data_IF_819753626785
#
_entry.id   IF_819753626785
#
_cell.length_a   1.000
_cell.length_b   1.000
_cell.length_c   1.000
_cell.angle_alpha   90.00
_cell.angle_beta   90.00
_cell.angle_gamma   90.00
#
_symmetry.space_group_name_H-M   'P 1'
#
loop_
_entity.id
_entity.type
_entity.pdbx_description
1 polymer ?
#
# COMPACT_ATOMS: atom_id res chain seq x y z
N UNK A 1 29.82 18.17 4.64
CA UNK A 1 29.61 17.56 5.17
C UNK A 1 27.63 17.39 5.08
N UNK A 2 26.87 18.49 5.02
CA UNK A 2 25.61 18.32 4.95
C UNK A 2 24.97 17.73 3.47
N UNK A 3 25.54 17.67 2.43
CA UNK A 3 25.39 16.93 0.97
C UNK A 3 25.11 15.77 1.45
N UNK A 4 26.17 14.66 2.32
CA UNK A 4 26.10 13.81 2.87
C UNK A 4 24.58 12.71 3.37
N UNK A 5 24.53 13.93 4.35
CA UNK A 5 23.30 14.07 4.88
C UNK A 5 21.83 13.89 3.83
N UNK A 6 21.85 14.58 2.59
CA UNK A 6 20.64 15.06 2.24
C UNK A 6 20.72 13.69 1.21
N UNK A 7 21.58 13.39 0.22
CA UNK A 7 21.65 12.30 -0.52
C UNK A 7 21.18 10.66 0.50
N UNK A 8 21.64 10.88 1.72
CA UNK A 8 21.08 9.52 2.68
C UNK A 8 19.65 9.41 2.53
N UNK A 9 19.09 10.77 2.45
CA UNK A 9 17.93 10.84 3.15
C UNK A 9 17.03 10.98 1.26
N UNK A 10 17.35 11.41 0.36
CA UNK A 10 16.64 10.69 -0.91
C UNK A 10 16.40 9.57 -1.04
N UNK A 11 16.86 8.56 -0.91
CA UNK A 11 17.09 7.38 -0.96
C UNK A 11 15.79 6.46 -0.19
N UNK A 12 15.73 6.88 0.89
CA UNK A 12 14.59 6.44 1.73
C UNK A 12 13.38 7.27 1.33
N UNK A 13 13.17 8.65 1.00
CA UNK A 13 12.17 8.92 0.39
C UNK A 13 11.91 8.60 -0.97
N UNK A 14 12.74 8.26 -1.93
CA UNK A 14 12.31 7.59 -3.35
C UNK A 14 11.82 6.20 -2.60
N UNK A 15 12.26 5.02 -2.39
CA UNK A 15 11.59 3.88 -1.72
C UNK A 15 10.17 4.26 -1.16
N UNK A 16 9.98 5.38 0.15
CA UNK A 16 8.88 5.62 0.24
C UNK A 16 7.69 5.74 -0.63
N UNK A 17 7.93 6.40 -1.70
CA UNK A 17 6.84 7.29 -3.05
C UNK A 17 6.78 6.01 -3.70
N UNK A 18 7.63 4.93 -3.93
CA UNK A 18 7.46 3.62 -4.69
C UNK A 18 7.05 3.18 -3.73
N UNK A 19 6.89 2.85 -2.96
CA UNK A 19 5.67 2.00 -1.62
C UNK A 19 4.30 2.64 -1.80
N UNK A 20 4.14 4.31 -1.76
CA UNK A 20 3.01 4.66 -2.28
C UNK A 20 2.15 4.36 -3.37
N UNK A 21 3.34 4.62 -4.42
CA UNK A 21 2.72 4.31 -5.82
C UNK A 21 2.18 2.86 -5.88
N UNK A 22 3.37 1.58 -5.72
CA UNK A 22 2.67 0.25 -5.86
C UNK A 22 1.44 0.13 -4.29
N UNK A 23 1.44 0.93 -3.36
CA UNK A 23 -0.15 0.82 -3.02
C UNK A 23 -1.29 1.45 -3.51
N UNK A 24 -1.34 2.28 -4.22
CA UNK A 24 -2.56 2.98 -5.05
C UNK A 24 -2.46 2.54 -5.76
N UNK A 25 -1.54 1.43 -6.19
CA UNK A 25 -1.70 1.00 -8.08
C UNK A 25 -2.77 -0.25 -7.65
N UNK A 26 -1.87 -1.23 -6.09
CA UNK A 26 -2.37 -2.76 -5.62
C UNK A 26 -4.16 -2.08 -5.46
N UNK A 27 -4.65 -1.15 -4.94
CA UNK A 27 -5.65 -0.65 -4.40
C UNK A 27 -6.96 -0.81 -6.02
N UNK A 28 -6.23 0.15 -6.85
CA UNK A 28 -6.85 0.04 -8.15
C UNK A 28 -6.84 -0.54 -8.60
N UNK A 29 -6.30 -1.73 -8.73
CA UNK A 29 -6.59 -3.49 -9.53
C UNK A 29 -7.70 -3.74 -8.63
N UNK A 30 -7.61 -3.91 -7.17
CA UNK A 30 -8.25 -4.74 -6.91
C UNK A 30 -9.21 -4.14 -6.45
N UNK A 31 -9.52 -2.37 -6.90
CA UNK A 31 -11.01 -1.83 -6.70
C UNK A 31 -11.54 -2.27 -8.31
N UNK A 32 -10.72 -2.02 -9.42
CA UNK A 32 -11.26 -2.78 -10.70
C UNK A 32 -11.48 -4.19 -10.79
N UNK A 33 -11.16 -4.84 -9.99
CA UNK A 33 -11.50 -6.22 -9.92
C UNK A 33 -12.55 -6.25 -9.34
N UNK A 34 -12.72 -5.99 -7.73
CA UNK A 34 -13.84 -5.71 -7.20
C UNK A 34 -15.45 -5.15 -7.78
N UNK A 35 -15.17 -4.16 -8.50
CA UNK A 35 -16.10 -3.41 -9.08
C UNK A 35 -16.86 -3.98 -10.04
N UNK A 36 -15.81 -4.85 -11.47
CA UNK A 36 -15.70 -5.95 -12.14
C UNK A 36 -16.86 -6.96 -11.81
N UNK A 37 -16.16 -7.41 -10.81
CA UNK A 37 -16.99 -8.63 -9.77
C UNK A 37 -18.34 -8.42 -9.03
N UNK A 38 -17.94 -7.43 -8.50
CA UNK A 38 -19.78 -6.84 -8.16
C UNK A 38 -20.40 -6.65 -8.82
N UNK A 39 -20.49 -6.10 -9.78
CA UNK A 39 -21.32 -5.66 -10.93
C UNK A 39 -21.77 -7.01 -11.47
N UNK A 40 -21.03 -7.97 -11.78
CA UNK A 40 -21.11 -9.36 -12.01
C UNK A 40 -21.48 -10.17 -11.13
N UNK A 41 -21.64 -10.12 -10.24
CA UNK A 41 -21.76 -10.97 -8.75
C UNK A 41 -22.51 -10.74 -7.25
N UNK A 42 -22.96 -9.21 -7.39
CA UNK A 42 -23.50 -8.97 -6.16
C UNK A 42 -22.33 -9.27 -5.24
N UNK A 43 -21.64 -9.34 -5.11
CA UNK A 43 -19.69 -9.62 -4.29
C UNK A 43 -20.19 -8.83 -3.21
N UNK A 44 -19.94 -9.35 -1.68
CA UNK A 44 -20.45 -8.98 0.14
C UNK A 44 -19.44 -8.07 0.19
N UNK A 45 -19.99 -7.31 1.17
CA UNK A 45 -18.92 -6.68 2.33
C UNK A 45 -18.11 -7.83 2.49
N UNK A 46 -18.26 -8.78 2.58
CA UNK A 46 -17.04 -9.11 3.47
C UNK A 46 -15.11 -9.48 2.30
N UNK A 47 -15.30 -8.84 1.19
CA UNK A 47 -14.39 -9.08 -0.02
C UNK A 47 -13.77 -7.76 0.49
N UNK A 48 -14.61 -6.10 0.61
CA UNK A 48 -13.74 -5.04 1.34
C UNK A 48 -12.76 -4.95 2.42
N UNK A 49 -13.74 -5.97 3.62
CA UNK A 49 -13.20 -6.17 5.12
C UNK A 49 -12.04 -6.69 4.37
N UNK A 50 -11.75 -8.01 4.47
CA UNK A 50 -10.27 -8.70 3.54
C UNK A 50 -9.48 -7.68 3.36
N UNK A 51 -9.84 -7.31 2.17
CA UNK A 51 -8.71 -6.05 1.62
C UNK A 51 -8.09 -4.84 2.52
N UNK A 52 -9.39 -4.23 3.49
CA UNK A 52 -8.90 -3.08 4.55
C UNK A 52 -7.97 -3.85 5.53
N UNK A 53 -8.21 -5.17 6.00
CA UNK A 53 -7.73 -5.73 6.94
C UNK A 53 -5.93 -6.35 6.54
N UNK A 54 -5.87 -7.14 5.39
CA UNK A 54 -4.27 -7.08 4.59
C UNK A 54 -3.89 -5.73 4.37
N UNK A 55 -4.35 -4.86 4.44
CA UNK A 55 -3.62 -3.49 3.87
C UNK A 55 -3.53 -3.15 5.39
N UNK A 56 -4.18 -2.80 6.20
CA UNK A 56 -3.75 -2.68 7.45
C UNK A 56 -2.55 -3.66 8.24
N UNK A 57 -2.70 -4.41 8.02
CA UNK A 57 -1.90 -5.58 8.40
C UNK A 57 -0.45 -5.17 7.73
N UNK A 58 -0.52 -5.26 6.58
CA UNK A 58 0.97 -5.15 5.76
C UNK A 58 1.50 -3.28 6.29
N UNK A 59 0.82 -2.58 6.42
CA UNK A 59 1.37 -1.29 6.67
C UNK A 59 1.30 -0.83 8.12
N UNK A 60 1.04 -1.68 8.97
CA UNK A 60 1.67 -2.28 10.79
C UNK A 60 2.91 -3.09 10.24
N UNK A 61 2.93 -3.81 10.14
CA UNK A 61 4.04 -4.82 9.94
C UNK A 61 5.16 -4.00 8.88
N UNK A 62 4.87 -3.29 8.30
CA UNK A 62 6.27 -2.27 7.91
C UNK A 62 6.66 -1.43 8.87
N UNK A 63 5.45 -0.44 9.17
CA UNK A 63 5.83 0.35 10.71
C UNK A 63 6.86 -0.55 11.72
N UNK A 64 6.58 -1.74 11.91
CA UNK A 64 7.01 -2.40 12.90
C UNK A 64 8.61 -2.59 12.90
N UNK A 65 8.37 -3.08 11.46
CA UNK A 65 9.77 -3.70 10.58
C UNK A 65 10.76 -2.27 10.71
N UNK A 66 10.23 -1.24 10.41
CA UNK A 66 11.28 0.17 10.24
C UNK A 66 11.29 0.81 11.59
N UNK A 67 10.65 0.03 12.92
CA UNK A 67 10.93 0.68 14.23
C UNK A 67 11.84 0.21 14.73
N UNK A 68 12.25 -0.62 14.42
CA UNK A 68 13.48 -2.13 14.80
C UNK A 68 14.77 -1.59 14.09
#
# INVERSE_FOLDING_TARGET
MEQLHFSALEQPLFLLALQLIAFVLIICILYGILYNTTLKLNIPKWTAHSVATIFSLGSAYQAFMNFI
#
